data_IF_739258504991
#
_entry.id   IF_739258504991
#
_cell.length_a   1.000
_cell.length_b   1.000
_cell.length_c   1.000
_cell.angle_alpha   90.00
_cell.angle_beta   90.00
_cell.angle_gamma   90.00
#
_symmetry.space_group_name_H-M   'P 1'
#
loop_
_entity.id
_entity.type
_entity.pdbx_description
1 polymer ?
#
# COMPACT_ATOMS: atom_id res chain seq x y z
N UNK A 1 3.52 4.37 10.56
CA UNK A 1 3.43 4.16 9.56
C UNK A 1 1.54 4.67 9.00
N UNK A 2 1.88 5.82 8.34
CA UNK A 2 0.69 6.04 7.73
C UNK A 2 0.03 6.97 8.87
N UNK A 3 -1.23 6.40 9.42
CA UNK A 3 -2.08 7.45 10.37
C UNK A 3 -1.42 8.01 11.53
N UNK A 4 -0.31 7.93 12.32
CA UNK A 4 0.86 7.59 13.21
C UNK A 4 0.26 6.48 14.46
N UNK A 5 1.30 5.74 14.25
CA UNK A 5 1.41 4.16 15.33
C UNK A 5 1.83 5.38 17.03
N UNK A 6 1.17 4.33 17.76
CA UNK A 6 1.50 4.55 19.27
C UNK A 6 2.57 5.62 19.61
N UNK A 7 3.44 6.28 20.54
CA UNK A 7 4.73 6.99 20.31
C UNK A 7 4.78 8.37 19.10
N UNK A 8 3.98 8.11 18.08
CA UNK A 8 4.60 9.00 17.03
C UNK A 8 4.16 9.82 16.96
N UNK A 9 4.94 11.83 17.33
CA UNK A 9 4.34 12.40 17.46
C UNK A 9 3.80 13.48 16.32
N UNK A 10 3.91 12.87 15.43
CA UNK A 10 3.15 13.37 13.95
C UNK A 10 3.03 12.49 13.31
N UNK A 11 2.02 12.35 12.48
CA UNK A 11 2.23 11.11 11.23
C UNK A 11 2.39 11.64 9.85
N UNK A 12 2.88 10.57 9.20
CA UNK A 12 3.88 10.66 7.70
C UNK A 12 3.11 11.87 6.92
N UNK A 13 1.52 11.83 6.60
CA UNK A 13 1.14 13.04 5.69
C UNK A 13 1.31 14.16 6.76
N UNK A 14 1.54 14.39 7.79
CA UNK A 14 1.97 15.98 8.56
C UNK A 14 3.19 16.11 8.38
N UNK A 15 4.09 15.13 8.60
CA UNK A 15 5.74 15.42 8.17
C UNK A 15 5.32 15.79 6.74
N UNK A 16 5.01 14.97 5.62
CA UNK A 16 4.96 15.41 4.33
C UNK A 16 4.43 16.88 4.33
N UNK A 17 3.77 17.22 4.47
CA UNK A 17 2.58 18.70 4.54
C UNK A 17 3.89 19.58 4.70
N UNK A 18 4.33 19.57 5.88
CA UNK A 18 5.42 20.65 6.79
C UNK A 18 6.08 20.55 5.90
N UNK A 19 7.04 19.70 5.49
CA UNK A 19 8.23 20.21 4.98
C UNK A 19 8.11 20.98 3.41
N UNK A 20 6.90 19.99 2.62
CA UNK A 20 6.24 20.98 0.83
C UNK A 20 6.29 22.14 1.44
N UNK A 21 5.60 22.81 2.62
CA UNK A 21 4.89 23.70 2.56
C UNK A 21 6.53 24.68 3.32
N UNK A 22 7.18 24.57 4.39
CA UNK A 22 8.39 25.12 4.31
C UNK A 22 9.58 24.99 3.15
N UNK A 23 9.19 24.13 1.62
CA UNK A 23 10.07 24.43 1.10
C UNK A 23 9.26 24.75 -0.52
N UNK A 24 8.51 26.31 0.01
CA UNK A 24 7.70 26.89 -0.99
C UNK A 24 6.44 26.75 -1.68
N UNK A 25 6.53 25.00 -1.49
CA UNK A 25 4.72 24.69 -2.07
C UNK A 25 3.57 25.56 -1.01
N UNK A 26 2.67 26.11 -1.74
CA UNK A 26 1.67 26.63 -0.82
C UNK A 26 0.93 26.13 -0.46
N UNK A 27 0.57 25.90 1.00
CA UNK A 27 -0.74 25.32 2.12
C UNK A 27 -1.97 24.73 1.07
N UNK A 28 -2.35 25.79 0.51
CA UNK A 28 -3.39 25.36 -0.39
C UNK A 28 -3.20 24.26 -1.56
N UNK A 29 -2.28 23.98 -2.20
CA UNK A 29 -1.70 22.53 -3.12
C UNK A 29 -1.19 21.68 -2.04
N UNK A 30 -1.51 21.62 -0.73
CA UNK A 30 -1.03 20.68 -0.21
C UNK A 30 -2.14 20.10 0.83
N UNK A 31 -2.85 18.45 0.62
CA UNK A 31 -3.64 18.03 1.62
C UNK A 31 -3.01 16.55 2.16
N UNK A 32 -3.27 16.95 3.20
CA UNK A 32 -2.42 16.00 4.38
C UNK A 32 -3.99 14.89 4.76
N UNK A 33 -3.27 13.78 3.90
CA UNK A 33 -4.63 12.53 4.32
C UNK A 33 -4.01 11.78 5.48
N UNK A 34 -4.06 11.51 7.42
CA UNK A 34 -3.11 11.21 8.06
C UNK A 34 -4.39 10.08 8.46
N UNK A 35 -4.77 9.38 7.20
CA UNK A 35 -5.50 7.95 7.27
C UNK A 35 -5.21 6.95 6.59
N UNK A 36 -5.24 5.33 6.97
CA UNK A 36 -4.78 4.36 6.64
C UNK A 36 -3.55 3.84 7.08
N UNK A 37 -3.16 2.49 7.63
CA UNK A 37 -1.87 2.15 8.11
C UNK A 37 -1.94 1.06 7.23
N UNK A 38 -2.39 0.85 6.36
CA UNK A 38 -1.62 0.11 5.04
C UNK A 38 -1.44 0.63 3.51
N UNK A 39 -1.34 -0.02 2.43
CA UNK A 39 -1.11 0.62 1.56
C UNK A 39 -2.45 0.61 0.50
N UNK A 40 -3.79 -0.50 0.97
CA UNK A 40 -5.02 -0.32 0.08
C UNK A 40 -5.32 0.78 0.96
N UNK A 41 -5.56 0.69 2.78
CA UNK A 41 -6.33 1.78 2.93
C UNK A 41 -5.95 3.27 2.56
N UNK A 42 -4.80 3.49 2.61
CA UNK A 42 -3.97 4.77 2.04
C UNK A 42 -4.45 5.29 1.12
N UNK A 43 -4.79 4.30 -0.28
CA UNK A 43 -5.17 4.33 -1.41
C UNK A 43 -6.42 4.71 -1.57
N UNK A 44 -7.24 3.91 -0.92
CA UNK A 44 -8.79 3.98 -0.38
C UNK A 44 -9.22 5.45 -0.12
N UNK A 45 -8.16 6.08 0.62
CA UNK A 45 -8.23 7.46 1.28
C UNK A 45 -7.72 8.31 -0.06
N UNK A 46 -6.49 8.81 -0.18
CA UNK A 46 -6.58 9.67 -1.86
C UNK A 46 -7.21 9.32 -2.79
N UNK A 47 -7.89 8.55 -3.34
CA UNK A 47 -9.23 8.17 -3.68
C UNK A 47 -10.03 8.92 -3.71
N UNK A 48 -10.83 8.36 -3.05
CA UNK A 48 -11.65 9.12 -2.33
C UNK A 48 -11.22 10.66 -1.98
N UNK A 49 -10.71 11.53 -2.09
CA UNK A 49 -10.31 12.99 -2.05
C UNK A 49 -10.01 13.20 -3.71
N UNK A 50 -9.34 12.49 -4.53
CA UNK A 50 -9.28 12.97 -5.86
C UNK A 50 -10.50 12.97 -6.50
N UNK A 51 -11.43 11.67 -6.08
CA UNK A 51 -13.35 11.77 -6.68
C UNK A 51 -13.85 13.27 -6.09
N UNK A 52 -13.83 13.50 -4.96
CA UNK A 52 -14.20 14.56 -4.57
C UNK A 52 -14.05 16.26 -5.64
N UNK A 53 -12.84 15.88 -6.03
CA UNK A 53 -12.54 17.26 -6.98
C UNK A 53 -12.40 16.76 -8.77
N UNK A 54 -12.81 15.58 -8.59
CA UNK A 54 -13.17 15.47 -10.22
C UNK A 54 -11.83 15.06 -11.14
N UNK A 55 -11.04 14.82 -9.94
CA UNK A 55 -9.12 14.52 -10.23
C UNK A 55 -9.39 12.33 -10.63
N UNK A 56 -8.54 12.22 -11.78
CA UNK A 56 -8.55 10.75 -12.25
C UNK A 56 -7.32 10.77 -12.35
N UNK A 57 -6.35 11.21 -12.93
CA UNK A 57 -4.98 10.66 -13.14
C UNK A 57 -3.85 11.14 -11.93
N UNK A 58 -2.83 10.44 -11.67
CA UNK A 58 -2.05 10.64 -10.70
C UNK A 58 -0.49 9.80 -10.59
N UNK A 59 0.12 10.77 -10.20
CA UNK A 59 1.63 10.37 -9.52
C UNK A 59 1.90 10.09 -8.91
N UNK A 60 2.11 8.62 -8.51
CA UNK A 60 2.89 8.01 -6.98
C UNK A 60 4.10 8.35 -6.89
N UNK A 61 4.45 8.84 -5.73
CA UNK A 61 5.88 9.22 -5.36
C UNK A 61 6.21 7.84 -3.97
N UNK A 62 7.22 7.03 -4.72
CA UNK A 62 7.21 6.25 -3.49
C UNK A 62 8.86 4.92 -3.86
N UNK A 63 8.90 4.06 -3.48
CA UNK A 63 9.99 3.42 -3.71
C UNK A 63 10.20 2.38 -4.85
N UNK A 64 10.87 1.92 -5.55
CA UNK A 64 11.08 1.53 -6.86
C UNK A 64 10.36 0.08 -6.84
N UNK A 65 10.32 -0.82 -5.92
CA UNK A 65 9.55 -1.95 -5.89
C UNK A 65 8.38 -2.04 -5.40
N UNK A 66 7.76 -1.15 -4.86
CA UNK A 66 6.69 -0.74 -4.42
C UNK A 66 5.87 -0.15 -5.36
N UNK A 67 6.13 0.61 -6.32
CA UNK A 67 5.34 1.27 -7.28
C UNK A 67 4.28 0.42 -7.95
N UNK A 68 4.54 -0.77 -8.42
CA UNK A 68 3.59 -1.42 -9.19
C UNK A 68 2.75 -1.59 -8.31
N UNK A 69 2.76 -2.58 -6.85
CA UNK A 69 1.81 -2.67 -5.95
C UNK A 69 0.84 -1.06 -5.66
N UNK A 70 1.37 -0.16 -5.69
CA UNK A 70 0.71 0.84 -5.40
C UNK A 70 -0.03 1.18 -6.46
N UNK A 71 0.53 1.68 -8.12
CA UNK A 71 -0.14 1.50 -8.95
C UNK A 71 -1.24 0.41 -9.22
N UNK A 72 -1.02 -0.66 -9.16
CA UNK A 72 -2.02 -1.57 -9.43
C UNK A 72 -3.31 -1.56 -8.41
N UNK A 73 -3.07 -0.98 -7.32
CA UNK A 73 -3.94 -0.60 -6.22
C UNK A 73 -5.14 0.79 -6.54
N UNK A 74 -4.29 1.71 -7.19
CA UNK A 74 -5.01 2.84 -7.61
C UNK A 74 -5.85 2.32 -8.88
N UNK A 75 -4.97 2.00 -9.76
CA UNK A 75 -6.08 1.82 -11.00
C UNK A 75 -7.22 0.99 -10.71
N UNK A 76 -6.85 -0.31 -9.84
CA UNK A 76 -8.73 -0.61 -9.56
C UNK A 76 -8.99 0.03 -8.91
N UNK A 77 -9.12 1.33 -8.30
CA UNK A 77 -9.78 2.16 -7.62
C UNK A 77 -10.09 3.06 -8.59
N UNK A 78 -10.15 3.09 -9.91
CA UNK A 78 -10.44 4.05 -11.06
C UNK A 78 -9.73 5.55 -11.70
N UNK A 79 -8.40 4.96 -10.83
CA UNK A 79 -7.30 6.09 -11.16
C UNK A 79 -6.55 6.01 -12.48
N UNK A 80 -5.77 6.54 -13.17
CA UNK A 80 -4.60 6.29 -14.28
C UNK A 80 -3.68 6.84 -13.71
N UNK A 81 -2.94 5.52 -12.96
CA UNK A 81 -1.54 5.96 -11.98
C UNK A 81 -0.53 5.62 -12.96
N UNK A 82 0.40 6.46 -12.74
CA UNK A 82 1.44 6.39 -13.07
C UNK A 82 2.79 6.99 -11.56
N UNK A 83 4.04 5.95 -11.89
CA UNK A 83 4.85 5.83 -10.73
C UNK A 83 6.58 6.85 -11.23
N UNK A 84 6.99 7.82 -9.57
CA UNK A 84 7.70 8.42 -9.38
C UNK A 84 8.80 7.39 -8.48
N UNK A 85 8.90 6.68 -9.23
CA UNK A 85 9.98 5.74 -8.22
C UNK A 85 11.58 6.88 -7.26
N UNK A 86 11.68 6.83 -6.04
CA UNK A 86 12.87 7.22 -5.59
C UNK A 86 14.24 7.03 -6.15
N UNK A 87 15.05 8.00 -6.47
CA UNK A 87 16.04 7.51 -7.10
C UNK A 87 17.28 7.32 -5.59
N UNK A 88 16.86 8.02 -4.97
CA UNK A 88 17.95 7.99 -3.28
C UNK A 88 17.09 7.01 -2.22
N UNK A 89 18.12 6.90 -1.18
CA UNK A 89 17.93 6.20 -0.25
C UNK A 89 17.60 4.43 0.17
N UNK A 90 17.43 3.79 0.69
CA UNK A 90 18.07 2.46 1.24
C UNK A 90 16.85 1.51 0.32
N UNK A 91 15.63 2.01 -0.25
CA UNK A 91 15.06 1.29 -0.80
C UNK A 91 15.00 1.41 -2.16
N UNK A 92 15.98 2.03 -3.05
CA UNK A 92 16.16 2.35 -4.75
C UNK A 92 16.57 0.85 -4.99
N UNK A 93 16.19 0.68 -6.53
CA UNK A 93 16.29 -0.47 -7.53
C UNK A 93 18.52 -0.77 -7.17
N UNK A 94 19.17 0.23 -7.18
CA UNK A 94 20.54 -0.15 -6.75
C UNK A 94 20.83 -0.80 -5.00
N UNK A 95 19.95 -0.06 -4.32
CA UNK A 95 20.55 -0.11 -2.63
C UNK A 95 19.59 -0.94 -2.00
N UNK A 96 18.19 -1.64 -2.68
CA UNK A 96 17.32 -2.27 -2.11
C UNK A 96 17.65 -3.67 -1.97
N UNK A 97 17.83 -4.27 -0.79
CA UNK A 97 17.94 -5.34 -0.32
C UNK A 97 17.00 -6.97 -1.10
N UNK A 98 17.58 -7.82 -1.26
CA UNK A 98 16.09 -8.92 -1.89
C UNK A 98 15.04 -9.29 -0.73
N UNK A 99 15.33 -9.42 0.50
CA UNK A 99 14.09 -8.68 1.71
C UNK A 99 12.96 -7.69 1.15
N UNK A 100 13.33 -6.96 1.06
CA UNK A 100 12.39 -5.77 0.44
C UNK A 100 11.81 -6.34 -0.12
N UNK A 101 12.00 -6.27 -1.97
CA UNK A 101 12.08 -7.31 -2.85
C UNK A 101 10.72 -8.53 -2.70
N UNK A 102 10.92 -9.42 -1.97
CA UNK A 102 10.36 -10.34 -1.73
C UNK A 102 9.44 -9.74 -0.73
N UNK A 103 9.37 -8.45 0.36
CA UNK A 103 8.14 -8.28 0.97
C UNK A 103 7.04 -7.75 -0.03
N UNK A 104 7.14 -6.79 -1.16
CA UNK A 104 6.86 -6.22 -2.23
C UNK A 104 5.88 -7.27 -2.80
N UNK A 105 6.81 -8.41 -3.10
CA UNK A 105 6.13 -9.57 -4.15
C UNK A 105 4.75 -9.80 -3.83
N UNK A 106 5.26 -10.70 -1.96
CA UNK A 106 4.42 -11.37 -1.17
C UNK A 106 3.05 -10.30 -1.24
N UNK A 107 3.10 -8.88 -0.50
CA UNK A 107 2.15 -7.97 -0.39
C UNK A 107 1.13 -7.56 -1.52
N UNK A 108 1.89 -7.61 -2.91
CA UNK A 108 1.78 -7.59 -4.30
C UNK A 108 0.52 -9.00 -4.51
N UNK A 109 1.09 -9.34 -4.35
CA UNK A 109 -0.10 -11.38 -4.62
C UNK A 109 -0.91 -11.77 -3.36
N UNK A 110 -0.66 -11.09 -2.67
CA UNK A 110 -1.81 -11.38 -1.42
C UNK A 110 -3.13 -10.14 -1.82
N UNK A 111 -2.82 -8.64 -2.12
CA UNK A 111 -3.65 -7.90 -2.77
C UNK A 111 -4.39 -8.44 -3.92
N UNK A 112 -3.55 -9.16 -4.97
CA UNK A 112 -4.21 -9.95 -6.08
C UNK A 112 -5.31 -11.29 -5.69
N UNK A 113 -4.69 -11.99 -5.20
CA UNK A 113 -5.15 -13.28 -4.92
C UNK A 113 -6.20 -13.22 -3.60
N UNK A 114 -5.92 -12.28 -1.98
CA UNK A 114 -6.75 -12.58 -1.63
C UNK A 114 -8.12 -11.48 -1.44
N UNK A 115 -7.84 -10.21 -1.82
CA UNK A 115 -8.00 -8.70 -2.26
C UNK A 115 -9.20 -8.80 -3.39
N UNK A 116 -8.48 -9.20 -4.14
CA UNK A 116 -8.55 -8.65 -6.03
C UNK A 116 -9.83 -9.78 -6.46
N UNK A 117 -9.36 -10.96 -5.83
CA UNK A 117 -9.84 -12.36 -6.44
C UNK A 117 -11.29 -12.78 -5.18
N UNK A 118 -10.54 -12.76 -4.08
CA UNK A 118 -11.37 -12.67 -3.10
C UNK A 118 -11.36 -13.95 -2.64
N UNK A 119 -10.09 -14.91 -3.09
CA UNK A 119 -9.31 -16.39 -2.56
C UNK A 119 -9.48 -16.27 -1.16
N UNK A 120 -10.06 -16.97 -0.33
CA UNK A 120 -10.05 -16.91 0.98
C UNK A 120 -9.40 -18.23 1.08
N UNK A 121 -7.94 -18.31 2.57
CA UNK A 121 -7.48 -19.56 2.53
C UNK A 121 -8.19 -20.78 3.21
N UNK A 122 -9.15 -20.10 3.40
CA UNK A 122 -10.28 -21.12 4.30
C UNK A 122 -10.79 -21.85 3.17
N UNK A 123 -11.19 -21.14 1.72
CA UNK A 123 -11.93 -22.10 0.80
C UNK A 123 -11.17 -23.46 0.44
N UNK A 124 -9.86 -23.40 1.05
CA UNK A 124 -9.11 -24.29 0.52
C UNK A 124 -8.43 -25.38 1.41
N UNK A 125 -8.52 -24.81 2.80
CA UNK A 125 -8.27 -25.78 3.72
C UNK A 125 -9.42 -26.64 4.46
N UNK A 126 -10.21 -26.64 4.53
CA UNK A 126 -11.51 -27.55 4.10
C UNK A 126 -11.07 -28.80 3.40
N UNK A 127 -11.20 -28.76 2.62
CA UNK A 127 -10.98 -30.48 1.86
C UNK A 127 -9.44 -31.02 1.31
N UNK A 128 -8.16 -30.34 2.60
CA UNK A 128 -7.38 -31.27 2.17
C UNK A 128 -7.50 -32.44 3.14
N UNK A 129 -6.96 -33.89 2.86
CA UNK A 129 -7.08 -34.59 4.08
C UNK A 129 -6.08 -34.93 4.92
N UNK A 130 -5.56 -34.01 4.96
CA UNK A 130 -4.70 -33.62 6.62
C UNK A 130 -5.39 -34.18 7.62
N UNK A 131 -6.96 -32.83 7.64
CA UNK A 131 -7.83 -33.22 8.66
C UNK A 131 -8.38 -34.39 9.22
N UNK A 132 -8.51 -35.23 8.08
CA UNK A 132 -9.11 -36.96 8.58
C UNK A 132 -7.75 -37.42 8.85
N UNK A 133 -6.67 -37.39 8.54
CA UNK A 133 -5.46 -38.19 9.21
C UNK A 133 -5.26 -37.77 10.64
N UNK A 134 -5.72 -36.47 11.33
CA UNK A 134 -5.64 -36.20 12.89
C UNK A 134 -6.03 -36.92 13.76
N UNK A 135 -7.54 -37.23 13.13
CA UNK A 135 -8.82 -37.58 14.02
C UNK A 135 -8.96 -38.99 13.91
N UNK A 136 -8.18 -39.67 13.38
CA UNK A 136 -7.84 -41.43 13.28
C UNK A 136 -6.88 -41.46 13.87
N UNK A 137 -5.92 -40.46 14.64
CA UNK A 137 -4.77 -40.54 15.55
C UNK A 137 -4.90 -40.85 16.83
N UNK A 138 -6.42 -39.98 17.07
CA UNK A 138 -6.70 -39.93 18.27
C UNK A 138 -8.10 -40.77 19.44
N UNK A 139 -8.62 -41.85 18.22
CA UNK A 139 -9.20 -42.52 19.04
C UNK A 139 -8.62 -44.12 18.45
#
# INVERSE_FOLDING_TARGET
>A
MGAGAPGDRTTEAAAGKYWLTHHGIAKSKVIALPVGRDTLSQTQAYIKEMRSRKIYNVIIATDAYHCQRAMTMANDLGAVATCSPTQSGPNTLENSRYRYLIREAGAYLAYITLGRRGIHISDHLSNSGLVRYVHELIQ
#
